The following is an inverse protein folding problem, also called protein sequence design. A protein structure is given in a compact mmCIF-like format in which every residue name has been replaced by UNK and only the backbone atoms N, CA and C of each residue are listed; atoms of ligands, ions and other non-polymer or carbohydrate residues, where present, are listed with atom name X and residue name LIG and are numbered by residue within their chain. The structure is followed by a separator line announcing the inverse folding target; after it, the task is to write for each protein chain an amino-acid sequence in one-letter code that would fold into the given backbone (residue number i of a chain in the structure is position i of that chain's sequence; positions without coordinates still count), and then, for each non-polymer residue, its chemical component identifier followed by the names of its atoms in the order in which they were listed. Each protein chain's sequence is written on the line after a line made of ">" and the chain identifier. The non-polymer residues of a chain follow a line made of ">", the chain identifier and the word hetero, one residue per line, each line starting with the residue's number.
data_IF_212618797862
#
_entry.id   IF_212618797862
#
_cell.length_a   1.000
_cell.length_b   1.000
_cell.length_c   1.000
_cell.angle_alpha   90.00
_cell.angle_beta   90.00
_cell.angle_gamma   90.00
#
_symmetry.space_group_name_H-M   'P 1'
#
loop_
_entity.id
_entity.type
_entity.pdbx_description
1 polymer ?
#
# COMPACT_ATOMS: atom_id res chain seq x y z
N UNK A 1 -18.93 -4.88 -11.96
CA UNK A 1 -18.17 -5.82 -12.44
C UNK A 1 -16.85 -5.38 -11.57
N UNK A 2 -16.57 -7.18 -10.96
CA UNK A 2 -15.51 -7.92 -10.05
C UNK A 2 -14.01 -7.67 -11.11
N UNK A 3 -13.05 -7.34 -10.94
CA UNK A 3 -12.15 -7.17 -12.10
C UNK A 3 -10.91 -8.49 -11.52
N UNK A 4 -11.48 -9.10 -10.49
CA UNK A 4 -10.42 -10.40 -9.11
C UNK A 4 -10.65 -11.45 -10.14
N UNK A 5 -11.46 -11.42 -11.32
CA UNK A 5 -11.65 -12.69 -12.08
C UNK A 5 -11.33 -12.49 -13.75
N UNK A 6 -10.06 -11.61 -13.74
CA UNK A 6 -9.53 -11.61 -15.26
C UNK A 6 -8.38 -12.43 -15.26
N UNK A 7 -8.32 -13.24 -16.50
CA UNK A 7 -7.34 -14.48 -16.88
C UNK A 7 -5.89 -13.69 -17.10
N UNK A 8 -5.05 -14.03 -16.99
CA UNK A 8 -3.55 -13.30 -16.63
C UNK A 8 -3.45 -12.23 -17.91
N UNK A 9 -3.70 -13.28 -19.17
CA UNK A 9 -3.73 -12.48 -20.37
C UNK A 9 -4.66 -10.84 -20.68
N UNK A 10 -5.34 -10.67 -19.84
CA UNK A 10 -6.13 -9.35 -19.42
C UNK A 10 -5.49 -8.49 -18.13
N UNK A 11 -4.88 -8.66 -17.34
CA UNK A 11 -4.04 -8.31 -16.17
C UNK A 11 -3.81 -6.63 -16.77
N UNK A 12 -3.00 -6.72 -18.04
CA UNK A 12 -2.47 -6.16 -18.48
C UNK A 12 -3.29 -4.99 -19.76
N UNK A 13 -4.08 -3.89 -19.25
CA UNK A 13 -5.21 -3.40 -19.93
C UNK A 13 -5.01 -2.31 -20.58
N UNK A 14 -5.06 -1.61 -21.36
CA UNK A 14 -5.11 -0.03 -21.85
C UNK A 14 -3.42 0.53 -22.33
N UNK A 15 -2.68 -0.39 -22.85
CA UNK A 15 -1.44 -0.65 -23.42
C UNK A 15 -1.50 0.25 -24.84
N UNK A 16 -0.59 1.04 -24.61
CA UNK A 16 -0.03 2.15 -25.98
C UNK A 16 0.12 1.18 -27.32
N UNK A 17 -0.32 0.77 -27.99
CA UNK A 17 0.14 0.28 -29.14
C UNK A 17 1.31 0.32 -30.44
N UNK A 18 2.11 1.52 -29.94
CA UNK A 18 3.45 1.69 -30.52
C UNK A 18 3.83 2.78 -29.05
N UNK A 19 5.07 2.51 -28.57
CA UNK A 19 6.30 2.78 -27.73
C UNK A 19 7.54 3.49 -28.53
N UNK A 20 7.73 4.68 -28.11
CA UNK A 20 9.30 5.15 -28.77
C UNK A 20 9.93 5.88 -27.64
N UNK A 21 10.93 5.38 -26.88
CA UNK A 21 11.51 5.29 -26.21
C UNK A 21 12.23 6.75 -26.08
N UNK A 22 12.41 7.41 -24.95
CA UNK A 22 13.02 9.10 -25.16
C UNK A 22 14.50 8.91 -25.98
N UNK A 23 15.01 9.32 -26.32
CA UNK A 23 16.78 9.56 -26.52
C UNK A 23 17.35 10.59 -25.09
N UNK A 24 18.47 10.33 -24.76
CA UNK A 24 18.93 10.83 -23.93
C UNK A 24 19.57 12.35 -23.66
N UNK A 25 19.28 12.85 -24.85
CA UNK A 25 18.93 14.27 -25.04
C UNK A 25 17.71 15.27 -24.26
N UNK A 26 17.07 14.55 -24.87
CA UNK A 26 15.11 14.04 -24.35
C UNK A 26 15.42 14.37 -22.97
N UNK A 27 16.18 13.26 -22.02
CA UNK A 27 15.50 12.90 -20.99
C UNK A 27 16.63 13.35 -20.66
N UNK A 28 17.67 14.26 -20.70
CA UNK A 28 18.48 15.45 -19.67
C UNK A 28 18.00 16.56 -19.81
N UNK A 29 17.36 17.35 -20.78
CA UNK A 29 16.08 18.13 -20.69
C UNK A 29 15.16 18.22 -19.27
N UNK A 30 14.03 17.14 -20.32
CA UNK A 30 13.09 16.96 -18.59
C UNK A 30 13.39 16.71 -17.72
N UNK A 31 14.85 15.82 -17.41
CA UNK A 31 14.95 16.14 -15.77
C UNK A 31 15.83 17.23 -15.18
N UNK A 32 16.03 18.09 -16.14
CA UNK A 32 16.69 20.00 -15.37
C UNK A 32 15.03 20.38 -15.31
N UNK A 33 13.79 20.19 -15.58
CA UNK A 33 12.38 20.71 -15.25
C UNK A 33 12.21 20.54 -13.72
N UNK A 34 11.62 21.65 -13.33
CA UNK A 34 11.26 21.92 -11.87
C UNK A 34 10.24 20.87 -11.36
N UNK A 35 9.55 20.84 -12.68
CA UNK A 35 8.14 20.26 -12.28
C UNK A 35 8.46 19.04 -12.52
N UNK A 36 9.45 18.12 -12.85
CA UNK A 36 9.76 16.91 -13.11
C UNK A 36 10.60 16.52 -11.68
N UNK A 37 11.37 17.46 -11.15
CA UNK A 37 12.17 17.16 -10.17
C UNK A 37 10.93 16.96 -9.00
N UNK A 38 9.78 17.58 -8.67
CA UNK A 38 9.21 17.81 -7.46
C UNK A 38 8.44 15.94 -7.94
N UNK A 39 7.48 15.57 -9.25
CA UNK A 39 7.30 14.52 -9.51
C UNK A 39 8.08 13.20 -8.93
N UNK A 40 9.14 14.08 -9.30
CA UNK A 40 10.33 12.55 -9.43
C UNK A 40 10.28 12.15 -7.35
N UNK A 41 10.54 12.86 -7.31
CA UNK A 41 10.48 13.23 -5.32
C UNK A 41 9.43 12.60 -5.10
N UNK A 42 8.70 12.81 -5.43
CA UNK A 42 6.72 12.63 -4.70
C UNK A 42 7.02 11.12 -5.36
N UNK A 43 7.36 10.71 -6.78
CA UNK A 43 7.38 9.22 -6.80
C UNK A 43 8.29 8.41 -5.92
N UNK A 44 9.69 8.73 -5.61
CA UNK A 44 10.43 7.88 -4.87
C UNK A 44 9.73 8.01 -3.22
N UNK A 45 9.27 9.03 -3.09
CA UNK A 45 8.53 9.34 -1.51
C UNK A 45 7.61 8.11 -1.72
N UNK A 46 6.93 8.06 -2.57
CA UNK A 46 5.44 7.07 -2.55
C UNK A 46 6.05 5.67 -3.09
N UNK A 47 6.94 5.32 -3.84
CA UNK A 47 7.42 4.03 -3.89
C UNK A 47 8.24 3.55 -2.22
N UNK A 48 8.42 4.63 -1.75
CA UNK A 48 9.59 3.86 -0.64
C UNK A 48 8.48 3.53 0.79
N UNK A 49 7.45 4.56 0.55
CA UNK A 49 6.27 4.31 1.98
C UNK A 49 5.62 2.56 1.24
N UNK A 50 5.21 2.79 -0.08
CA UNK A 50 4.40 1.69 -0.36
C UNK A 50 5.59 0.48 -0.33
N UNK A 51 6.99 0.40 -0.30
CA UNK A 51 7.31 -0.64 -0.08
C UNK A 51 7.65 -0.82 1.68
N UNK A 52 7.98 0.13 2.15
CA UNK A 52 7.54 -0.16 3.86
C UNK A 52 6.10 -0.66 4.06
N UNK A 53 5.14 -0.46 3.90
CA UNK A 53 3.77 -0.99 4.17
C UNK A 53 3.81 -2.58 3.63
N UNK A 54 4.07 -2.61 2.42
CA UNK A 54 4.73 -3.99 1.69
C UNK A 54 5.24 -4.86 2.30
N UNK A 55 6.47 -4.31 2.93
CA UNK A 55 7.58 -5.46 3.51
C UNK A 55 6.95 -5.37 5.16
N UNK A 56 5.64 -4.73 5.46
CA UNK A 56 5.15 -5.14 7.10
C UNK A 56 3.93 -5.50 6.83
N UNK A 57 3.28 -5.64 5.48
CA UNK A 57 2.58 -6.42 5.40
C UNK A 57 2.52 -8.12 5.33
N UNK A 58 3.68 -8.37 4.63
CA UNK A 58 4.21 -9.41 3.85
C UNK A 58 5.31 -10.09 5.51
N UNK A 59 5.51 -9.76 6.54
CA UNK A 59 6.32 -9.98 7.49
C UNK A 59 7.71 -9.83 6.70
N UNK A 60 8.23 -9.01 5.83
CA UNK A 60 9.66 -9.21 5.11
C UNK A 60 9.75 -10.03 4.12
N UNK A 61 8.87 -10.60 3.39
CA UNK A 61 8.53 -11.72 2.05
C UNK A 61 8.37 -11.11 0.72
N UNK A 62 9.28 -11.06 -0.20
CA UNK A 62 9.00 -10.46 -1.78
C UNK A 62 7.68 -11.21 -1.85
N UNK A 63 6.59 -12.01 -1.83
CA UNK A 63 5.93 -12.74 -2.01
C UNK A 63 4.54 -11.88 -1.94
N UNK A 64 3.69 -11.39 -2.65
CA UNK A 64 2.59 -10.25 -2.75
C UNK A 64 1.52 -11.28 -2.12
N UNK A 65 1.12 -12.39 -2.00
CA UNK A 65 -0.17 -12.89 -1.50
C UNK A 65 0.26 -13.10 -0.40
N UNK A 66 1.42 -13.10 0.63
CA UNK A 66 1.82 -12.86 1.75
C UNK A 66 1.14 -11.76 2.53
N UNK A 67 0.48 -11.23 1.78
CA UNK A 67 -0.30 -9.55 2.58
C UNK A 67 -1.49 -10.24 2.80
N UNK A 68 -2.16 -11.30 1.93
CA UNK A 68 -3.48 -11.81 2.63
C UNK A 68 -3.29 -12.82 4.05
N UNK A 69 -2.17 -12.91 4.10
CA UNK A 69 -1.39 -13.93 5.53
C UNK A 69 -1.43 -12.80 7.06
N UNK A 70 -1.78 -11.34 6.91
CA UNK A 70 -1.61 -11.25 7.55
C UNK A 70 -2.74 -10.92 9.04
N UNK A 71 -2.41 -11.51 9.89
CA UNK A 71 -3.77 -11.32 10.77
C UNK A 71 -3.53 -10.11 12.16
N UNK A 72 -5.02 -10.37 12.37
CA UNK A 72 -4.95 -9.01 13.34
C UNK A 72 -3.29 -8.82 14.61
N UNK A 73 -3.15 -7.89 14.41
CA UNK A 73 -1.48 -7.51 15.07
C UNK A 73 -2.11 -6.95 16.17
N UNK A 74 -3.29 -6.66 16.82
CA UNK A 74 -3.61 -6.02 17.99
C UNK A 74 -5.00 -6.72 18.68
N UNK A 75 -5.01 -7.02 19.77
CA UNK A 75 -5.94 -7.03 20.43
C UNK A 75 -6.20 -6.13 21.52
N UNK A 76 -7.72 -5.97 22.79
CA UNK A 76 -7.78 -5.40 23.22
C UNK A 76 -7.81 -5.83 24.72
N UNK A 77 -6.52 -5.62 25.02
CA UNK A 77 -6.37 -5.92 26.76
C UNK A 77 -7.32 -4.88 27.64
N UNK A 78 -7.06 -5.70 28.99
CA UNK A 78 -7.90 -4.71 30.01
C UNK A 78 -9.41 -3.78 29.51
N UNK A 79 -10.06 -4.13 28.73
CA UNK A 79 -11.24 -3.67 28.75
C UNK A 79 -11.94 -3.90 29.98
N UNK A 80 -12.38 -2.87 30.59
CA UNK A 80 -13.37 -2.70 31.73
C UNK A 80 -14.72 -1.98 31.28
N UNK A 81 -16.00 -2.23 31.28
CA UNK A 81 -16.40 -1.82 33.27
C UNK A 81 -17.89 -2.10 33.41
N UNK A 82 -18.09 -3.02 34.36
CA UNK A 82 -19.53 -3.09 34.88
C UNK A 82 -20.34 -2.95 35.94
N UNK A 83 -19.54 -2.95 36.67
CA UNK A 83 -20.39 -2.39 38.21
C UNK A 83 -19.68 -2.59 39.35
N UNK A 84 -19.31 -1.41 39.98
CA UNK A 84 -18.90 -1.73 41.79
C UNK A 84 -20.55 -2.25 42.20
N UNK A 85 -20.14 -3.76 42.34
CA UNK A 85 -21.46 -4.20 42.92
C UNK A 85 -21.58 -3.46 44.70
N UNK A 86 -21.79 -1.99 44.64
CA UNK A 86 -22.54 -1.75 45.18
C UNK A 86 -23.36 -2.05 46.22
N UNK A 87 -23.09 -2.62 47.04
CA UNK A 87 -24.05 -3.16 48.19
C UNK A 87 -25.36 -2.58 48.42
N UNK A 88 -26.61 -3.37 48.10
CA UNK A 88 -28.11 -4.03 48.03
C UNK A 88 -28.49 -5.33 49.00
N UNK A 89 -27.83 -5.00 50.47
CA UNK A 89 -27.98 -6.02 51.66
C UNK A 89 -28.25 -5.38 52.38
N UNK A 90 -29.31 -3.95 52.49
CA UNK A 90 -30.04 -3.57 54.01
C UNK A 90 -31.40 -4.14 53.93
N UNK A 91 -31.30 -5.16 55.10
CA UNK A 91 -32.49 -5.83 56.06
C UNK A 91 -31.79 -6.82 57.18
#
# INVERSE_FOLDING_TARGET
>A
MHFDSLSESRAHLRNTKRKYPPNDHTLSIVRRNEVYQLEREFYEFAKEEFRAIFKKATNGTNNALDVLRLTLQFHYEKIKPERPMFDLNHS
#
